data_IF_482197585694
#
_entry.id   IF_482197585694
#
_cell.length_a   1.000
_cell.length_b   1.000
_cell.length_c   1.000
_cell.angle_alpha   90.00
_cell.angle_beta   90.00
_cell.angle_gamma   90.00
#
_symmetry.space_group_name_H-M   'P 1'
#
loop_
_entity.id
_entity.type
_entity.pdbx_description
1 polymer ?
#
# COMPACT_ATOMS: atom_id res chain seq x y z
N UNK A 1 16.29 22.10 19.83
CA UNK A 1 17.17 22.24 18.74
C UNK A 1 16.15 22.95 17.45
N UNK A 2 15.71 24.18 17.08
CA UNK A 2 15.14 24.17 16.26
C UNK A 2 15.48 23.27 14.88
N UNK A 3 14.31 22.83 14.36
CA UNK A 3 14.47 21.68 12.82
C UNK A 3 14.18 23.38 11.87
N UNK A 4 15.57 23.95 11.42
CA UNK A 4 15.27 24.42 10.26
C UNK A 4 15.38 23.92 8.82
N UNK A 5 13.68 24.31 8.92
CA UNK A 5 13.33 23.50 7.78
C UNK A 5 13.46 24.81 6.36
N UNK A 6 14.85 23.88 6.29
CA UNK A 6 15.19 24.96 4.82
C UNK A 6 14.08 24.94 3.93
N UNK A 7 13.93 25.76 3.25
CA UNK A 7 12.55 25.64 2.29
C UNK A 7 13.20 25.63 0.77
N UNK A 8 12.52 24.73 0.63
CA UNK A 8 12.71 24.08 -0.89
C UNK A 8 12.91 25.39 -1.43
N UNK A 9 14.38 25.28 -2.42
CA UNK A 9 14.47 26.88 -3.13
C UNK A 9 14.25 26.38 -4.66
N UNK A 10 14.04 25.13 -5.11
CA UNK A 10 13.23 24.59 -6.30
C UNK A 10 11.88 25.74 -6.56
N UNK A 11 12.18 25.97 -7.89
CA UNK A 11 11.01 26.62 -8.42
C UNK A 11 9.73 25.68 -9.08
N UNK A 12 8.80 26.47 -8.57
CA UNK A 12 7.80 25.61 -9.33
C UNK A 12 7.35 24.85 -10.13
N UNK A 13 8.28 24.93 -11.75
CA UNK A 13 8.52 24.45 -12.66
C UNK A 13 9.64 23.50 -12.58
N UNK A 14 10.62 23.62 -11.59
CA UNK A 14 11.58 22.48 -11.22
C UNK A 14 10.89 20.76 -10.80
N UNK A 15 9.44 21.56 -9.53
CA UNK A 15 8.65 20.34 -9.04
C UNK A 15 8.06 19.78 -10.20
N UNK A 16 6.96 20.52 -10.95
CA UNK A 16 6.27 19.93 -11.88
C UNK A 16 7.26 19.23 -13.22
N UNK A 17 8.13 19.46 -13.61
CA UNK A 17 9.66 18.93 -14.43
C UNK A 17 9.47 17.72 -13.71
N UNK A 18 10.32 17.51 -12.54
CA UNK A 18 10.47 16.34 -11.76
C UNK A 18 9.18 15.69 -11.51
N UNK A 19 7.70 15.58 -11.71
CA UNK A 19 6.83 14.91 -11.42
C UNK A 19 6.16 14.21 -13.07
N UNK A 20 6.49 14.84 -14.01
CA UNK A 20 6.59 15.08 -14.95
C UNK A 20 7.25 13.48 -15.54
N UNK A 21 8.19 13.68 -15.18
CA UNK A 21 9.57 13.03 -15.32
C UNK A 21 9.22 11.10 -14.25
N UNK A 22 9.01 11.60 -13.32
CA UNK A 22 8.51 10.44 -12.85
C UNK A 22 6.92 9.67 -13.14
N UNK A 23 6.29 9.98 -13.66
CA UNK A 23 4.95 9.81 -14.32
C UNK A 23 4.94 9.14 -15.32
N UNK A 24 5.99 10.39 -16.59
CA UNK A 24 6.05 9.67 -17.71
C UNK A 24 6.69 8.35 -17.82
N UNK A 25 8.28 8.01 -16.56
CA UNK A 25 8.75 7.20 -16.42
C UNK A 25 8.17 5.73 -16.16
N UNK A 26 7.08 5.97 -15.33
CA UNK A 26 6.06 4.87 -14.89
C UNK A 26 5.08 4.49 -16.32
N UNK A 27 4.70 5.44 -16.75
CA UNK A 27 3.74 5.25 -17.80
C UNK A 27 4.53 4.48 -19.36
N UNK A 28 5.40 4.80 -19.59
CA UNK A 28 6.78 4.07 -20.33
C UNK A 28 6.94 2.81 -19.73
N UNK A 29 7.64 2.75 -18.66
CA UNK A 29 7.63 1.38 -18.51
C UNK A 29 6.64 0.25 -18.29
N UNK A 30 5.43 0.73 -17.86
CA UNK A 30 3.90 0.22 -17.80
C UNK A 30 3.47 -0.39 -18.80
N UNK A 31 3.57 0.32 -20.11
CA UNK A 31 3.10 0.49 -21.12
C UNK A 31 2.71 -0.79 -21.93
N UNK A 32 3.33 -2.12 -21.56
CA UNK A 32 2.81 -3.20 -22.15
C UNK A 32 2.08 -3.89 -21.28
N UNK A 33 1.31 -3.30 -20.18
CA UNK A 33 0.47 -3.59 -19.11
C UNK A 33 -0.82 -3.05 -19.40
N UNK A 34 -0.81 -2.13 -20.10
CA UNK A 34 -2.26 -1.54 -20.70
C UNK A 34 -2.85 -2.09 -21.93
N UNK A 35 -2.13 -3.34 -22.28
CA UNK A 35 -2.30 -4.19 -23.52
C UNK A 35 -2.45 -5.46 -22.96
N UNK A 36 -2.41 -6.10 -21.18
CA UNK A 36 -2.47 -6.93 -20.68
C UNK A 36 -4.03 -7.54 -20.37
N UNK A 37 -4.24 -8.78 -20.61
CA UNK A 37 -5.83 -9.20 -20.06
C UNK A 37 -5.68 -9.54 -18.29
N UNK A 38 -7.04 -10.21 -17.88
CA UNK A 38 -6.79 -10.64 -16.65
C UNK A 38 -6.21 -11.93 -16.59
N UNK A 39 -5.79 -12.08 -15.29
CA UNK A 39 -4.99 -13.32 -15.49
C UNK A 39 -4.75 -13.89 -13.59
N UNK A 40 -4.93 -15.13 -14.13
CA UNK A 40 -4.68 -15.96 -12.21
C UNK A 40 -6.29 -15.76 -11.58
N UNK A 41 -6.22 -15.07 -10.56
CA UNK A 41 -7.14 -15.07 -9.86
C UNK A 41 -7.80 -13.82 -10.22
N UNK A 42 -7.71 -12.85 -11.22
CA UNK A 42 -8.78 -11.77 -11.64
C UNK A 42 -9.50 -12.44 -12.09
N UNK A 43 -9.84 -13.67 -12.02
CA UNK A 43 -11.29 -14.38 -12.67
C UNK A 43 -12.04 -14.36 -11.31
N UNK A 44 -11.48 -15.34 -10.38
CA UNK A 44 -12.21 -14.81 -9.36
C UNK A 44 -12.62 -13.44 -8.65
N UNK A 45 -11.69 -12.68 -8.50
CA UNK A 45 -12.00 -11.19 -7.34
C UNK A 45 -12.45 -10.19 -8.36
N UNK A 46 -12.82 -10.55 -9.90
CA UNK A 46 -12.86 -9.18 -10.71
C UNK A 46 -14.11 -10.08 -11.94
N UNK A 47 -13.98 -10.48 -12.45
CA UNK A 47 -14.86 -11.07 -13.73
C UNK A 47 -16.20 -12.08 -13.16
N UNK A 48 -15.85 -12.56 -12.49
CA UNK A 48 -17.01 -13.86 -12.50
C UNK A 48 -17.41 -12.92 -10.87
N UNK A 49 -16.70 -12.28 -9.88
CA UNK A 49 -17.32 -11.89 -8.72
C UNK A 49 -18.58 -10.76 -8.72
N UNK A 50 -19.72 -12.07 -7.98
CA UNK A 50 -20.82 -11.18 -8.16
C UNK A 50 -21.52 -9.87 -6.68
N UNK A 51 -20.08 -9.44 -6.24
CA UNK A 51 -20.30 -8.34 -5.78
C UNK A 51 -20.11 -7.33 -6.21
N UNK A 52 -19.63 -7.25 -7.64
CA UNK A 52 -19.06 -6.01 -7.75
C UNK A 52 -20.03 -5.56 -8.90
N UNK A 53 -21.55 -6.11 -8.95
CA UNK A 53 -22.54 -6.06 -9.93
C UNK A 53 -23.84 -5.36 -9.55
N UNK A 54 -23.76 -4.93 -8.14
CA UNK A 54 -24.96 -4.28 -7.68
C UNK A 54 -24.26 -3.49 -6.75
N UNK A 55 -25.72 -2.59 -6.33
CA UNK A 55 -25.37 -1.95 -4.76
C UNK A 55 -25.19 -2.90 -3.93
N UNK A 56 -26.21 -3.92 -3.64
CA UNK A 56 -26.77 -4.73 -2.66
C UNK A 56 -24.60 -5.73 -2.55
N UNK A 57 -24.03 -5.97 -3.14
CA UNK A 57 -23.08 -6.78 -3.39
C UNK A 57 -21.87 -5.57 -2.89
N UNK A 58 -22.08 -4.23 -3.27
CA UNK A 58 -21.04 -2.93 -2.35
C UNK A 58 -21.79 -2.88 -0.85
N UNK A 59 -23.24 -3.27 -0.43
CA UNK A 59 -23.18 -3.28 0.76
C UNK A 59 -22.38 -4.63 1.97
N UNK A 60 -22.82 -5.96 1.01
CA UNK A 60 -22.07 -6.78 1.29
C UNK A 60 -20.07 -7.44 1.59
N UNK A 61 -19.92 -6.30 0.48
CA UNK A 61 -18.31 -6.33 0.60
C UNK A 61 -18.11 -5.38 2.04
N UNK A 62 -18.40 -4.66 2.30
CA UNK A 62 -18.64 -4.07 3.67
C UNK A 62 -19.02 -4.60 4.72
N UNK A 63 -19.89 -5.50 4.94
CA UNK A 63 -20.66 -6.29 5.92
C UNK A 63 -20.09 -7.66 6.04
N UNK A 64 -18.91 -7.96 5.31
CA UNK A 64 -18.39 -8.94 5.33
C UNK A 64 -19.25 -10.70 4.61
N UNK A 65 -20.27 -10.63 4.12
CA UNK A 65 -20.91 -11.96 3.80
C UNK A 65 -20.13 -12.88 3.21
N UNK A 66 -19.41 -12.97 2.18
CA UNK A 66 -19.24 -14.05 1.66
C UNK A 66 -16.91 -13.66 0.82
N UNK A 67 -16.62 -13.07 1.32
CA UNK A 67 -15.93 -12.47 1.08
C UNK A 67 -14.16 -13.59 1.82
N UNK A 68 -13.56 -14.38 1.16
CA UNK A 68 -12.74 -14.91 2.05
C UNK A 68 -11.52 -14.35 2.60
N UNK A 69 -10.83 -12.96 1.79
CA UNK A 69 -10.23 -11.65 2.68
C UNK A 69 -11.38 -10.71 2.63
N UNK A 70 -11.00 -9.80 4.22
CA UNK A 70 -11.59 -8.64 4.31
C UNK A 70 -10.87 -7.48 3.78
N UNK A 71 -11.22 -7.26 2.73
CA UNK A 71 -10.22 -6.04 1.79
C UNK A 71 -11.18 -4.84 1.21
N UNK A 72 -12.60 -4.53 2.44
CA UNK A 72 -13.73 -4.12 1.48
C UNK A 72 -13.42 -2.60 0.57
N UNK A 73 -12.10 -1.67 0.90
CA UNK A 73 -11.72 -0.70 0.23
C UNK A 73 -11.24 -1.37 -1.38
N UNK A 74 -10.74 -2.35 -1.33
CA UNK A 74 -9.86 -2.46 -2.86
C UNK A 74 -11.43 -3.23 -3.64
N UNK A 75 -11.90 -3.88 -2.72
CA UNK A 75 -13.07 -4.45 -3.45
C UNK A 75 -14.39 -3.67 -3.84
N UNK A 76 -14.53 -2.19 -3.09
CA UNK A 76 -15.18 -1.00 -3.41
C UNK A 76 -14.41 -0.42 -4.84
N UNK A 77 -13.31 0.04 -5.17
CA UNK A 77 -12.39 0.48 -6.20
C UNK A 77 -12.78 -0.73 -7.49
N UNK A 78 -12.81 -1.81 -7.07
CA UNK A 78 -13.11 -2.81 -8.42
C UNK A 78 -14.75 -2.93 -8.56
N UNK A 79 -15.36 -2.54 -7.38
CA UNK A 79 -17.14 -2.34 -7.54
C UNK A 79 -17.03 -0.51 -8.85
N UNK A 80 -16.28 0.35 -7.98
CA UNK A 80 -16.46 1.56 -9.42
C UNK A 80 -15.92 0.89 -10.57
N UNK A 81 -14.60 0.38 -11.03
CA UNK A 81 -13.75 -0.13 -11.88
C UNK A 81 -15.18 -0.30 -13.32
N UNK A 82 -15.65 -2.11 -12.18
CA UNK A 82 -16.41 -2.99 -13.19
C UNK A 82 -18.05 -1.95 -13.88
N UNK A 83 -17.99 -1.22 -12.83
CA UNK A 83 -18.97 0.24 -13.28
C UNK A 83 -18.62 1.06 -14.48
N UNK A 84 -17.25 1.63 -14.74
CA UNK A 84 -17.05 2.34 -15.45
C UNK A 84 -16.30 1.62 -16.81
N UNK A 85 -15.95 0.21 -16.40
CA UNK A 85 -14.94 -0.13 -17.51
C UNK A 85 -15.78 -1.42 -18.33
N UNK A 86 -16.49 -1.88 -17.33
CA UNK A 86 -17.51 -3.36 -17.66
C UNK A 86 -16.05 -4.46 -17.28
N UNK A 87 -16.10 -5.57 -18.63
CA UNK A 87 -14.97 -6.45 -18.62
C UNK A 87 -13.78 -5.96 -19.57
N UNK A 88 -13.97 -4.62 -19.93
CA UNK A 88 -11.90 -4.05 -20.30
C UNK A 88 -11.04 -3.91 -19.42
N UNK A 89 -10.35 -5.19 -19.59
CA UNK A 89 -9.21 -5.02 -18.52
C UNK A 89 -8.12 -4.01 -18.30
N UNK A 90 -8.03 -3.10 -19.75
CA UNK A 90 -7.31 -1.49 -19.61
C UNK A 90 -7.71 -0.60 -18.85
N UNK A 91 -8.66 -0.12 -18.71
CA UNK A 91 -9.43 0.76 -17.24
C UNK A 91 -8.68 0.37 -16.10
N UNK A 92 -8.98 -1.00 -15.61
CA UNK A 92 -8.34 -1.82 -14.17
C UNK A 92 -6.72 -1.62 -14.45
N UNK A 93 -5.98 -1.66 -15.42
CA UNK A 93 -4.74 -1.59 -15.26
C UNK A 93 -3.98 -0.02 -15.69
N UNK A 94 -4.97 0.78 -16.21
CA UNK A 94 -4.66 2.39 -15.75
C UNK A 94 -4.89 2.60 -14.68
N UNK A 95 -5.94 2.45 -13.93
CA UNK A 95 -6.13 2.60 -12.59
C UNK A 95 -4.92 2.54 -11.91
N UNK A 96 -4.11 0.97 -11.73
CA UNK A 96 -3.35 0.95 -11.23
C UNK A 96 -1.64 1.25 -11.41
N UNK A 97 -1.71 1.36 -12.76
CA UNK A 97 -0.21 2.35 -13.05
C UNK A 97 -0.31 3.96 -12.71
N UNK A 98 -1.58 4.50 -12.45
CA UNK A 98 -1.87 6.02 -12.33
C UNK A 98 -1.51 6.02 -10.61
N UNK A 99 -1.96 4.85 -9.96
CA UNK A 99 -1.61 5.14 -9.10
C UNK A 99 -0.58 4.64 -8.40
N UNK A 100 0.03 3.95 -9.28
CA UNK A 100 2.01 3.55 -8.25
C UNK A 100 2.56 4.58 -8.92
N UNK A 101 2.06 5.39 -10.16
CA UNK A 101 2.72 6.88 -10.02
C UNK A 101 2.47 7.79 -9.16
N UNK A 102 1.73 7.74 -8.29
CA UNK A 102 0.74 8.41 -7.40
C UNK A 102 1.64 7.90 -5.95
N UNK A 103 1.61 7.10 -6.31
CA UNK A 103 2.78 6.31 -4.99
C UNK A 103 4.57 6.73 -5.12
N UNK A 104 4.65 6.76 -6.27
CA UNK A 104 5.92 7.30 -6.66
C UNK A 104 6.42 8.73 -6.41
N UNK A 105 5.11 9.83 -6.51
CA UNK A 105 5.25 10.87 -6.20
C UNK A 105 5.11 11.23 -4.68
N UNK A 106 4.31 10.24 -4.16
CA UNK A 106 4.31 10.39 -2.34
C UNK A 106 5.56 10.13 -2.11
N UNK A 107 6.17 9.63 -2.58
CA UNK A 107 7.57 8.55 -1.81
C UNK A 107 8.71 9.68 -1.47
N UNK A 108 8.48 10.57 -2.96
CA UNK A 108 9.14 11.41 -3.29
C UNK A 108 9.18 12.51 -2.01
N UNK A 109 7.42 13.07 -2.08
CA UNK A 109 6.72 14.11 -1.19
C UNK A 109 7.63 13.42 0.42
N UNK A 110 7.43 12.57 1.14
CA UNK A 110 7.74 11.64 1.93
C UNK A 110 9.20 12.42 2.32
N UNK A 111 9.97 11.58 1.07
CA UNK A 111 11.48 11.58 1.72
C UNK A 111 11.92 12.86 1.72
N UNK A 112 11.36 14.14 0.51
CA UNK A 112 11.44 15.43 0.48
C UNK A 112 11.13 15.70 2.03
N UNK A 113 10.40 15.36 2.71
CA UNK A 113 9.64 16.08 4.09
C UNK A 113 10.67 15.63 5.37
N UNK A 114 11.16 14.11 5.42
CA UNK A 114 12.42 13.84 5.84
C UNK A 114 13.82 14.37 5.83
N UNK A 115 13.67 15.35 4.80
CA UNK A 115 14.75 16.06 4.77
C UNK A 115 15.93 14.97 3.51
N UNK A 116 15.58 14.08 3.13
CA UNK A 116 16.64 13.15 2.12
C UNK A 116 16.60 13.77 1.10
N UNK A 117 18.37 13.43 0.36
CA UNK A 117 18.82 14.25 -0.18
C UNK A 117 18.75 13.37 -1.53
N UNK A 118 18.01 13.90 -2.40
CA UNK A 118 17.37 12.87 -3.72
C UNK A 118 16.07 12.73 -4.08
N UNK A 119 15.66 12.70 -2.79
CA UNK A 119 14.40 12.50 -2.88
C UNK A 119 13.33 12.43 -3.95
N UNK A 120 13.46 12.93 -5.12
CA UNK A 120 12.97 12.65 -6.23
C UNK A 120 13.23 11.61 -7.05
N UNK A 121 14.87 11.51 -6.90
CA UNK A 121 15.25 10.10 -7.63
C UNK A 121 14.88 8.74 -6.98
N UNK A 122 14.64 8.95 -5.46
CA UNK A 122 14.14 7.74 -5.12
C UNK A 122 12.86 7.47 -5.19
N UNK A 123 11.97 8.36 -5.58
CA UNK A 123 10.65 8.15 -5.94
C UNK A 123 10.88 7.86 -7.70
N UNK A 124 11.57 8.20 -8.50
CA UNK A 124 12.17 7.69 -9.79
C UNK A 124 12.14 6.22 -9.89
N UNK A 125 13.73 6.40 -9.07
CA UNK A 125 13.53 4.92 -8.34
C UNK A 125 12.97 3.75 -8.70
N UNK A 126 11.81 4.31 -7.30
CA UNK A 126 11.05 3.20 -6.79
C UNK A 126 9.46 3.20 -7.99
N UNK A 127 9.18 4.44 -8.90
CA UNK A 127 7.99 4.10 -9.81
C UNK A 127 9.11 2.78 -10.82
N UNK A 128 9.79 2.74 -10.94
CA UNK A 128 10.46 2.19 -12.58
C UNK A 128 10.66 1.34 -12.09
N UNK A 129 11.39 0.35 -10.66
CA UNK A 129 11.69 -0.66 -10.25
C UNK A 129 11.06 -2.08 -10.60
N UNK A 130 11.77 -2.95 -11.41
CA UNK A 130 11.05 -4.34 -11.37
C UNK A 130 10.27 -4.73 -10.81
N UNK A 131 11.09 -5.18 -8.89
CA UNK A 131 9.96 -5.80 -7.88
C UNK A 131 8.62 -5.02 -7.98
N UNK A 132 8.10 -4.07 -8.46
CA UNK A 132 6.81 -3.96 -8.35
C UNK A 132 5.62 -4.47 -9.29
N UNK A 133 6.62 -4.93 -10.60
CA UNK A 133 6.02 -5.67 -11.54
C UNK A 133 4.41 -6.30 -11.62
N UNK A 134 4.82 -6.90 -9.63
CA UNK A 134 3.74 -8.14 -9.76
C UNK A 134 2.91 -7.41 -9.43
N UNK A 135 3.16 -6.33 -8.70
CA UNK A 135 1.69 -5.40 -7.66
C UNK A 135 1.05 -4.33 -8.65
N UNK A 136 1.64 -3.75 -9.73
CA UNK A 136 1.05 -2.97 -10.40
C UNK A 136 0.39 -3.51 -12.04
N UNK A 137 1.09 -4.77 -12.58
CA UNK A 137 0.45 -5.20 -13.58
C UNK A 137 -0.30 -6.20 -13.40
N UNK A 138 -0.12 -6.88 -12.42
CA UNK A 138 -1.57 -7.93 -12.15
C UNK A 138 -2.79 -7.54 -11.68
N UNK A 139 -3.80 -7.36 -12.15
CA UNK A 139 -5.38 -6.29 -11.67
C UNK A 139 -5.30 -6.23 -10.39
N UNK A 140 -5.69 -7.03 -10.04
CA UNK A 140 -6.19 -8.31 -8.59
C UNK A 140 -4.96 -7.82 -7.16
N UNK A 141 -3.61 -7.38 -7.51
CA UNK A 141 -2.77 -6.93 -7.03
C UNK A 141 -3.09 -5.43 -6.72
N UNK A 142 -4.03 -4.61 -7.37
CA UNK A 142 -4.89 -3.37 -6.41
C UNK A 142 -4.55 -2.90 -5.27
N UNK A 143 -4.96 -4.16 -4.39
CA UNK A 143 -4.95 -4.55 -3.17
C UNK A 143 -3.79 -3.66 -2.61
N UNK A 144 -2.03 -4.26 -3.35
CA UNK A 144 -1.19 -3.49 -2.83
C UNK A 144 -0.86 -2.18 -3.03
N UNK A 145 -0.85 -1.77 -4.10
CA UNK A 145 -0.56 -0.46 -4.58
C UNK A 145 -1.72 0.38 -3.66
N UNK A 146 -3.16 0.49 -3.40
CA UNK A 146 -4.02 0.85 -2.78
C UNK A 146 -3.15 1.02 -1.43
N UNK A 147 -3.18 0.22 -1.08
CA UNK A 147 -2.51 0.14 0.05
C UNK A 147 -1.44 0.67 0.81
N UNK A 148 -0.85 0.78 -0.06
CA UNK A 148 1.20 1.52 -0.33
C UNK A 148 0.53 3.20 -0.57
N UNK A 149 -0.58 3.60 -1.00
CA UNK A 149 -1.11 4.80 -1.51
C UNK A 149 -1.54 5.66 0.07
N UNK A 150 -2.26 4.61 0.66
CA UNK A 150 -3.19 5.09 2.09
C UNK A 150 -1.67 5.33 2.86
N UNK A 151 -1.03 4.53 2.94
CA UNK A 151 0.21 4.10 3.77
C UNK A 151 1.20 5.40 3.72
N UNK A 152 1.40 5.98 2.52
CA UNK A 152 2.40 6.92 2.10
C UNK A 152 1.75 8.41 2.75
N UNK A 153 0.37 8.44 1.92
CA UNK A 153 -0.54 9.78 2.70
C UNK A 153 -0.61 10.05 4.18
N UNK A 154 -0.56 8.60 5.38
CA UNK A 154 -0.77 8.32 6.47
C UNK A 154 0.85 9.04 6.85
N UNK A 155 1.41 8.00 6.31
CA UNK A 155 2.84 8.72 6.23
C UNK A 155 3.43 9.94 6.65
N UNK A 156 3.06 11.06 5.27
CA UNK A 156 2.99 12.63 4.96
C UNK A 156 2.55 13.40 5.91
N UNK A 157 1.33 12.67 6.55
CA UNK A 157 0.50 13.65 7.16
C UNK A 157 0.81 13.64 8.36
N UNK A 158 1.37 12.48 9.34
CA UNK A 158 1.70 12.07 10.18
C UNK A 158 3.11 12.85 10.54
N UNK A 159 4.01 12.64 10.46
CA UNK A 159 5.72 13.61 10.01
C UNK A 159 4.92 15.26 9.58
N UNK A 160 3.64 15.75 8.49
CA UNK A 160 3.48 17.01 8.59
C UNK A 160 2.85 17.68 10.02
N UNK A 161 2.01 16.65 10.76
CA UNK A 161 1.26 16.78 12.21
C UNK A 161 2.32 17.37 13.26
N UNK A 162 4.12 16.78 12.96
CA UNK A 162 4.75 17.34 13.38
C UNK A 162 5.49 18.81 13.35
N UNK A 163 5.70 19.28 12.47
CA UNK A 163 6.27 20.56 11.48
C UNK A 163 5.21 21.57 11.87
N UNK A 164 4.15 21.38 11.82
CA UNK A 164 3.20 22.44 11.74
C UNK A 164 2.70 22.46 13.49
N UNK A 165 3.14 22.84 14.56
CA UNK A 165 3.23 22.70 15.86
C UNK A 165 1.79 21.99 15.62
N UNK A 166 1.96 20.56 15.98
CA UNK A 166 0.65 19.18 16.34
C UNK A 166 0.03 19.84 15.85
N UNK A 167 -0.35 19.86 14.06
CA UNK A 167 -1.70 19.95 13.71
C UNK A 167 -2.39 18.84 14.10
N UNK A 168 -3.55 18.41 15.04
CA UNK A 168 -4.45 18.05 15.09
C UNK A 168 -5.31 17.41 13.72
N UNK A 169 -5.33 18.42 12.76
CA UNK A 169 -5.81 17.91 11.09
C UNK A 169 -5.38 16.63 10.30
N UNK A 170 -4.06 17.20 10.86
CA UNK A 170 -2.86 16.42 10.12
C UNK A 170 -2.87 15.03 10.49
N UNK A 171 -2.95 14.72 11.85
CA UNK A 171 -2.93 13.66 12.79
C UNK A 171 -4.14 13.00 12.77
N UNK A 172 -5.19 13.47 12.48
CA UNK A 172 -6.58 13.11 12.27
C UNK A 172 -6.42 12.23 10.66
N UNK A 173 -6.05 13.11 9.65
CA UNK A 173 -5.65 12.44 8.22
C UNK A 173 -4.83 11.38 8.63
N UNK A 174 -3.75 11.39 9.13
CA UNK A 174 -2.57 10.42 9.24
C UNK A 174 -3.45 9.22 9.87
N UNK A 175 -4.59 9.06 10.45
CA UNK A 175 -5.27 8.05 11.14
C UNK A 175 -6.53 7.62 10.15
N UNK A 176 -7.09 8.44 9.25
CA UNK A 176 -7.89 8.02 8.29
C UNK A 176 -7.57 6.99 7.15
N UNK A 177 -6.16 7.81 7.11
CA UNK A 177 -5.21 7.26 5.87
C UNK A 177 -5.19 5.43 5.96
N UNK A 178 -4.19 6.07 7.24
CA UNK A 178 -4.15 4.32 7.72
C UNK A 178 -5.30 3.38 7.89
N UNK A 179 -6.82 3.38 8.17
CA UNK A 179 -7.23 2.53 8.05
C UNK A 179 -8.28 2.52 6.96
N UNK A 180 -8.16 3.21 6.00
CA UNK A 180 -8.04 3.23 4.73
C UNK A 180 -7.07 2.10 4.01
N UNK A 181 -6.08 2.18 4.37
CA UNK A 181 -4.77 1.35 4.26
C UNK A 181 -5.16 0.11 4.44
N UNK A 182 -5.49 -0.15 5.69
CA UNK A 182 -6.19 -1.30 6.77
C UNK A 182 -7.01 -2.11 5.54
N UNK A 183 -8.45 -1.44 5.61
CA UNK A 183 -9.40 -1.66 4.90
C UNK A 183 -8.61 -2.27 2.49
N UNK A 184 -8.36 -1.65 2.65
CA UNK A 184 -7.35 -1.95 1.42
C UNK A 184 -6.55 -3.40 1.56
N UNK A 185 -5.39 -3.26 2.25
CA UNK A 185 -4.72 -4.82 2.68
C UNK A 185 -4.43 -4.39 3.90
N UNK A 186 -4.77 -5.97 4.82
CA UNK A 186 -4.10 -5.65 6.33
C UNK A 186 -2.82 -6.09 6.42
N UNK A 187 -1.46 -5.61 5.59
CA UNK A 187 -0.05 -6.34 5.20
C UNK A 187 0.55 -4.79 5.82
N UNK A 188 -0.07 -3.74 5.85
CA UNK A 188 0.16 -2.53 6.17
C UNK A 188 0.20 -2.22 7.89
N UNK A 189 -0.20 -3.27 8.88
CA UNK A 189 0.34 -3.54 10.27
C UNK A 189 1.70 -3.14 10.69
N UNK A 190 2.43 -2.89 9.79
CA UNK A 190 3.50 -2.70 10.44
C UNK A 190 4.01 -1.41 10.84
N UNK A 191 3.50 -0.45 10.18
CA UNK A 191 3.09 1.34 9.80
C UNK A 191 3.42 1.88 11.47
N UNK A 192 2.57 1.38 12.65
CA UNK A 192 2.64 1.83 13.92
C UNK A 192 4.06 1.91 14.09
N UNK A 193 4.70 0.78 13.50
CA UNK A 193 6.11 0.50 14.21
C UNK A 193 6.89 1.38 13.47
N UNK A 194 7.04 1.42 12.33
CA UNK A 194 8.10 2.77 11.68
C UNK A 194 7.00 3.83 11.74
N UNK A 195 6.05 4.46 11.96
CA UNK A 195 5.78 5.80 12.73
C UNK A 195 6.55 5.95 14.50
N UNK A 196 6.41 4.79 15.23
CA UNK A 196 7.32 5.19 16.55
C UNK A 196 8.56 5.25 16.35
N UNK A 197 9.31 3.95 15.32
CA UNK A 197 10.59 4.44 15.20
C UNK A 197 11.17 5.82 14.56
N UNK A 198 10.13 6.53 13.70
CA UNK A 198 10.34 7.51 13.33
C UNK A 198 10.38 8.57 14.25
N UNK A 199 9.36 8.94 15.40
CA UNK A 199 9.42 10.13 16.10
C UNK A 199 10.50 9.61 17.08
N UNK A 200 10.79 8.31 17.71
CA UNK A 200 12.12 8.14 18.64
C UNK A 200 12.74 8.69 18.11
N UNK A 201 13.74 8.06 16.76
CA UNK A 201 14.78 9.00 15.78
C UNK A 201 14.41 10.30 15.64
N UNK A 202 13.36 10.88 15.43
CA UNK A 202 13.32 12.36 14.71
C UNK A 202 13.40 12.91 15.93
N UNK A 203 12.10 13.05 16.86
CA UNK A 203 12.32 14.14 17.83
C UNK A 203 12.91 14.25 19.44
N UNK A 204 14.43 13.20 19.06
CA UNK A 204 14.79 12.53 20.21
C UNK A 204 13.99 13.11 21.86
N UNK A 205 13.07 12.36 21.79
CA UNK A 205 11.68 12.71 22.63
C UNK A 205 11.77 11.63 23.65
N UNK A 206 10.87 11.77 24.51
CA UNK A 206 10.64 10.49 25.60
C UNK A 206 9.67 9.71 24.77
N UNK A 207 10.47 8.29 24.91
CA UNK A 207 9.71 7.19 24.52
C UNK A 207 8.30 7.18 24.79
N UNK A 208 7.85 7.48 25.91
CA UNK A 208 6.50 7.30 26.24
C UNK A 208 5.57 8.03 25.59
N UNK A 209 6.09 9.42 24.92
CA UNK A 209 5.08 10.28 24.55
C UNK A 209 4.84 9.70 23.08
N UNK A 210 6.14 9.46 22.70
CA UNK A 210 6.28 8.49 20.88
C UNK A 210 5.03 7.46 21.01
N UNK A 211 5.09 6.75 21.95
CA UNK A 211 3.77 5.71 22.47
C UNK A 211 2.87 5.75 22.08
N UNK A 212 2.34 6.86 23.19
CA UNK A 212 1.20 7.63 23.47
C UNK A 212 1.03 7.96 22.26
N UNK A 213 1.70 8.58 21.73
CA UNK A 213 0.93 9.08 20.09
C UNK A 213 0.50 7.90 19.23
N UNK A 214 1.48 7.14 18.98
CA UNK A 214 1.33 6.27 18.18
C UNK A 214 0.75 4.68 18.42
N UNK A 215 0.23 4.78 19.20
CA UNK A 215 -1.27 3.97 20.29
C UNK A 215 -2.38 3.82 19.42
N UNK A 216 -2.95 5.08 19.28
CA UNK A 216 -4.04 4.65 18.63
C UNK A 216 -3.79 4.23 16.96
N UNK A 217 -2.39 3.90 16.33
CA UNK A 217 -2.36 3.14 15.22
C UNK A 217 -2.39 1.68 15.31
N UNK A 218 -1.13 1.43 16.99
CA UNK A 218 -1.26 0.09 17.68
C UNK A 218 -2.97 -0.44 17.53
N UNK A 219 -3.78 0.23 17.71
CA UNK A 219 -4.69 -0.25 18.06
C UNK A 219 -5.79 -0.70 17.22
N UNK A 220 -5.41 0.13 16.00
CA UNK A 220 -6.10 -0.21 14.72
C UNK A 220 -5.54 -1.47 14.26
N UNK A 221 -4.12 -1.66 14.35
CA UNK A 221 -3.28 -2.56 13.52
C UNK A 221 -4.12 -3.81 14.49
N UNK A 222 -3.87 -3.80 15.62
CA UNK A 222 -4.36 -5.17 16.21
C UNK A 222 -5.65 -5.26 15.80
N UNK A 223 -6.67 -4.21 16.17
CA UNK A 223 -8.44 -4.81 15.75
C UNK A 223 -8.01 -5.04 14.14
N UNK A 224 -7.52 -4.85 13.13
CA UNK A 224 -7.91 -5.64 11.57
C UNK A 224 -6.93 -7.01 11.28
N UNK A 225 -6.05 -6.90 12.42
CA UNK A 225 -5.30 -7.79 12.22
C UNK A 225 -5.99 -8.93 12.79
N UNK A 226 -6.80 -8.84 14.14
CA UNK A 226 -7.67 -9.87 14.40
C UNK A 226 -9.10 -10.46 13.48
N UNK A 227 -9.55 -9.37 12.76
CA UNK A 227 -10.50 -9.27 11.58
C UNK A 227 -9.89 -10.24 10.49
N UNK A 228 -8.82 -10.18 10.03
CA UNK A 228 -7.94 -10.66 8.98
C UNK A 228 -8.53 -11.83 8.83
N UNK A 229 -7.87 -12.00 10.64
CA UNK A 229 -7.92 -13.62 11.05
C UNK A 229 -8.91 -14.50 11.27
N UNK A 230 -10.06 -13.74 11.64
CA UNK A 230 -11.42 -14.47 11.44
C UNK A 230 -11.95 -14.70 10.44
N UNK A 231 -11.72 -13.81 9.43
CA UNK A 231 -11.85 -14.15 8.24
C UNK A 231 -11.39 -15.09 6.95
N UNK A 232 -10.02 -15.05 7.45
CA UNK A 232 -9.43 -16.44 6.82
C UNK A 232 -9.36 -17.63 7.24
N UNK A 233 -9.79 -17.50 9.14
CA UNK A 233 -10.27 -18.93 9.42
C UNK A 233 -11.69 -19.50 8.81
N UNK A 234 -12.14 -18.43 8.28
CA UNK A 234 -13.58 -18.85 7.90
C UNK A 234 -13.67 -19.01 6.49
N UNK A 235 -12.80 -18.64 5.61
CA UNK A 235 -12.83 -18.85 3.49
C UNK A 235 -11.68 -18.76 3.05
N UNK A 236 -10.64 -19.96 4.51
CA UNK A 236 -9.88 -21.34 4.27
C UNK A 236 -10.27 -22.22 4.57
N UNK A 237 -11.55 -23.26 3.70
CA UNK A 237 -11.98 -24.25 4.24
C UNK A 237 -11.27 -24.71 5.31
N UNK A 238 -11.90 -26.52 5.59
CA UNK A 238 -11.14 -27.43 6.25
C UNK A 238 -9.99 -28.10 5.17
N UNK A 239 -9.13 -27.85 4.53
CA UNK A 239 -7.90 -27.32 3.96
C UNK A 239 -7.04 -27.41 5.29
N UNK A 240 -6.54 -28.84 5.80
CA UNK A 240 -5.39 -28.87 6.44
C UNK A 240 -4.04 -28.46 5.92
N UNK A 241 -4.16 -26.84 6.56
CA UNK A 241 -2.47 -26.56 5.86
C UNK A 241 -1.91 -27.45 6.61
N UNK A 242 -0.68 -28.00 6.26
CA UNK A 242 0.16 -29.21 6.89
C UNK A 242 1.09 -28.20 7.43
N UNK A 243 0.84 -27.62 8.85
CA UNK A 243 2.28 -27.28 8.93
C UNK A 243 3.03 -27.90 9.89
N UNK A 244 4.21 -28.48 8.84
CA UNK A 244 5.21 -28.80 9.31
C UNK A 244 6.00 -28.47 10.59
N UNK A 245 6.61 -29.11 11.56
CA UNK A 245 7.20 -28.88 12.31
C UNK A 245 8.11 -27.95 12.45
N UNK A 246 8.30 -27.31 13.62
CA UNK A 246 9.10 -26.11 13.76
C UNK A 246 10.39 -26.08 12.47
N UNK A 247 10.96 -27.13 12.88
CA UNK A 247 12.19 -27.67 12.10
C UNK A 247 11.72 -27.99 10.45
N UNK A 248 10.71 -28.65 10.04
CA UNK A 248 10.78 -28.21 8.53
C UNK A 248 10.18 -26.88 8.27
N UNK A 249 9.97 -26.14 9.39
CA UNK A 249 9.39 -24.73 8.93
C UNK A 249 10.93 -23.95 8.46
N UNK A 250 11.81 -24.04 9.15
CA UNK A 250 13.52 -23.37 9.03
C UNK A 250 13.68 -24.23 7.88
N UNK A 251 13.80 -25.32 7.62
CA UNK A 251 14.48 -26.23 6.30
C UNK A 251 13.73 -25.19 5.37
N UNK A 252 12.30 -25.24 5.32
CA UNK A 252 11.53 -24.47 3.87
C UNK A 252 11.68 -23.47 3.82
N UNK A 253 12.22 -22.57 4.61
CA UNK A 253 12.55 -21.45 5.02
C UNK A 253 14.16 -20.96 4.15
N UNK A 254 15.07 -21.48 4.63
CA UNK A 254 16.20 -21.91 3.98
C UNK A 254 16.15 -22.78 2.69
N UNK A 255 15.45 -23.36 2.26
CA UNK A 255 14.98 -23.85 0.38
C UNK A 255 14.67 -22.73 -0.38
N UNK A 256 13.75 -21.44 0.26
CA UNK A 256 13.64 -20.59 -0.46
C UNK A 256 14.78 -19.68 -1.18
N UNK A 257 15.79 -19.68 0.11
CA UNK A 257 16.91 -18.68 -0.73
C UNK A 257 18.03 -19.52 -1.46
N UNK A 258 18.20 -20.83 -1.17
CA UNK A 258 18.89 -21.44 -1.97
C UNK A 258 18.17 -21.53 -3.44
N UNK A 259 16.95 -21.87 -3.56
CA UNK A 259 15.97 -21.88 -4.41
C UNK A 259 15.74 -20.56 -5.59
N UNK A 260 15.96 -19.43 -4.99
CA UNK A 260 16.29 -17.96 -5.59
C UNK A 260 18.21 -17.68 -5.85
N UNK A 261 18.25 -18.55 -5.05
CA UNK A 261 20.09 -18.33 -5.64
C UNK A 261 20.24 -18.81 -6.97
N UNK A 262 19.48 -20.23 -7.26
CA UNK A 262 20.02 -20.62 -8.17
C UNK A 262 19.58 -20.37 -9.37
N UNK A 263 18.45 -20.04 -9.28
CA UNK A 263 18.21 -19.11 -10.66
C UNK A 263 18.82 -17.90 -10.91
N UNK A 264 19.81 -17.24 -10.16
CA UNK A 264 20.35 -16.33 -10.49
C UNK A 264 21.74 -16.39 -11.71
N UNK A 265 21.38 -17.72 -11.32
CA UNK A 265 22.94 -18.64 -12.00
C UNK A 265 22.66 -19.32 -13.47
N UNK A 266 20.69 -19.52 -13.78
CA UNK A 266 20.67 -20.70 -14.95
C UNK A 266 19.99 -19.40 -15.63
#
# INVERSE_FOLDING_TARGET
MQADWKRDERSAWQLVAQAAVIVGAVLLVYLPAWRAGFVWDDEQLITANPLLRTFSGLIEIWSGGRTADYFPMTNTVFWIERHLFGENATGYHAINILLHGADAILVWLVLHRLQIPGAWFAGLIFGIHPVHVESVAWTSELKNVLAMFFTLLSIFSFVGSNEQRQSHAAYLASLFFFALALLSKTQTVFLPIALLLYGWWRDRGSFRREVIRTGPFFVMAAVFGLITIWFQNRGIGEEEIVIGSFPRRLVNAGMAIWWYAGKVFD
#
